data_IF_451550898371
#
_entry.id   IF_451550898371
#
_cell.length_a   1.000
_cell.length_b   1.000
_cell.length_c   1.000
_cell.angle_alpha   90.00
_cell.angle_beta   90.00
_cell.angle_gamma   90.00
#
_symmetry.space_group_name_H-M   'P 1'
#
loop_
_entity.id
_entity.type
_entity.pdbx_description
1 polymer ?
#
# COMPACT_ATOMS: atom_id res chain seq x y z
N UNK A 1 -12.42 -12.14 28.49
CA UNK A 1 -12.01 -10.49 28.87
C UNK A 1 -10.40 -10.27 27.76
N UNK A 2 -9.71 -10.75 27.81
CA UNK A 2 -8.74 -10.45 26.34
C UNK A 2 -9.47 -10.50 24.98
N UNK A 3 -10.41 -12.22 24.79
CA UNK A 3 -11.08 -11.93 23.17
C UNK A 3 -12.03 -10.81 22.95
N UNK A 4 -12.89 -10.61 24.18
CA UNK A 4 -13.96 -10.03 24.18
C UNK A 4 -13.42 -8.24 23.76
N UNK A 5 -11.94 -8.21 24.45
CA UNK A 5 -11.56 -6.57 24.48
C UNK A 5 -11.15 -6.39 22.43
N UNK A 6 -10.40 -7.57 22.25
CA UNK A 6 -9.86 -7.55 20.83
C UNK A 6 -11.12 -8.08 19.91
N UNK A 7 -12.33 -8.16 19.98
CA UNK A 7 -13.57 -8.70 20.03
C UNK A 7 -14.17 -7.16 19.04
N UNK A 8 -14.31 -6.68 20.52
CA UNK A 8 -14.68 -5.03 21.19
C UNK A 8 -14.10 -4.51 19.26
N UNK A 9 -12.41 -3.98 19.90
CA UNK A 9 -11.38 -3.49 19.16
C UNK A 9 -11.87 -3.60 17.49
N UNK A 10 -11.85 -5.00 17.11
CA UNK A 10 -11.94 -4.99 15.78
C UNK A 10 -13.03 -4.95 15.18
N UNK A 11 -14.51 -4.50 15.86
CA UNK A 11 -15.96 -4.66 15.54
C UNK A 11 -16.19 -2.76 15.67
N UNK A 12 -14.99 -1.85 16.21
CA UNK A 12 -15.18 -0.62 16.73
C UNK A 12 -15.82 -0.01 15.24
N UNK A 13 -17.52 0.86 15.88
CA UNK A 13 -18.09 1.00 14.58
C UNK A 13 -17.58 2.46 14.27
N UNK A 14 -18.05 2.45 12.71
CA UNK A 14 -17.47 3.60 12.00
C UNK A 14 -18.46 3.98 10.97
N UNK A 15 -18.90 5.23 10.42
CA UNK A 15 -19.84 5.60 9.30
C UNK A 15 -19.59 5.25 8.45
N UNK A 16 -20.35 5.33 7.33
CA UNK A 16 -20.19 4.11 6.67
C UNK A 16 -19.69 5.36 5.50
N UNK A 17 -19.32 6.28 5.10
CA UNK A 17 -18.89 7.30 4.35
C UNK A 17 -17.34 7.39 4.76
N UNK A 18 -16.79 6.98 5.90
CA UNK A 18 -15.41 6.82 6.09
C UNK A 18 -14.73 5.50 4.77
N UNK A 19 -15.35 4.32 5.08
CA UNK A 19 -14.89 3.11 4.24
C UNK A 19 -15.26 3.65 2.91
N UNK A 20 -16.18 4.47 2.54
CA UNK A 20 -16.54 5.11 1.19
C UNK A 20 -15.44 6.12 0.68
N UNK A 21 -14.86 6.85 1.68
CA UNK A 21 -13.80 7.66 1.47
C UNK A 21 -12.58 7.00 1.18
N UNK A 22 -12.28 5.87 2.32
CA UNK A 22 -10.97 5.07 2.02
C UNK A 22 -11.05 4.08 0.74
N UNK A 23 -12.30 4.11 0.50
CA UNK A 23 -12.60 2.99 -1.29
C UNK A 23 -11.96 4.00 -2.18
N UNK A 24 -12.50 5.13 -2.13
CA UNK A 24 -12.01 6.18 -3.33
C UNK A 24 -11.02 6.31 -3.53
N UNK A 25 -10.33 7.08 -2.30
CA UNK A 25 -8.99 7.26 -2.10
C UNK A 25 -7.85 6.06 -2.52
N UNK A 26 -8.32 4.65 -2.52
CA UNK A 26 -7.80 3.65 -2.52
C UNK A 26 -7.83 3.24 -4.14
N UNK A 27 -9.48 3.26 -4.49
CA UNK A 27 -9.29 2.91 -5.78
C UNK A 27 -8.83 3.91 -7.37
N UNK A 28 -8.83 5.23 -6.56
CA UNK A 28 -8.25 6.53 -7.57
C UNK A 28 -6.75 6.73 -7.34
N UNK A 29 -5.87 6.01 -6.64
CA UNK A 29 -4.41 5.99 -6.60
C UNK A 29 -4.13 4.69 -7.36
N UNK A 30 -4.98 3.48 -7.04
CA UNK A 30 -4.48 2.29 -8.20
C UNK A 30 -5.26 2.29 -9.39
N UNK A 31 -6.26 3.17 -9.68
CA UNK A 31 -6.35 4.02 -11.13
C UNK A 31 -5.26 4.38 -11.84
N UNK A 32 -5.27 5.81 -11.17
CA UNK A 32 -3.93 6.52 -11.37
C UNK A 32 -2.59 5.37 -11.80
N UNK A 33 -2.23 4.95 -10.64
CA UNK A 33 -0.93 3.82 -10.23
C UNK A 33 -0.89 3.29 -11.82
N UNK A 34 -2.11 2.25 -11.87
CA UNK A 34 -1.94 1.62 -13.24
C UNK A 34 -1.70 2.44 -15.20
N UNK A 35 -2.69 3.42 -14.84
CA UNK A 35 -2.95 3.70 -16.12
C UNK A 35 -1.19 5.00 -16.46
N UNK A 36 -0.98 4.97 -15.18
CA UNK A 36 0.25 5.54 -15.67
C UNK A 36 1.59 4.72 -16.00
N UNK A 37 1.32 3.75 -15.68
CA UNK A 37 2.10 2.44 -16.12
C UNK A 37 1.62 1.34 -17.72
N UNK A 38 0.55 2.16 -18.04
CA UNK A 38 -0.02 1.07 -19.04
C UNK A 38 1.27 1.07 -20.04
N UNK A 39 1.91 2.09 -20.61
CA UNK A 39 2.96 1.66 -21.78
C UNK A 39 3.93 0.57 -21.05
N UNK A 40 4.95 1.33 -20.24
CA UNK A 40 5.78 0.42 -19.54
C UNK A 40 5.20 -1.17 -19.51
N UNK A 41 3.96 -1.46 -19.11
CA UNK A 41 3.51 -3.08 -18.88
C UNK A 41 3.49 -3.63 -20.06
N UNK A 42 2.70 -2.70 -21.48
CA UNK A 42 2.57 -3.03 -22.65
C UNK A 42 4.31 -3.56 -23.48
N UNK A 43 4.91 -2.85 -22.99
CA UNK A 43 6.44 -3.28 -23.25
C UNK A 43 6.96 -4.30 -22.79
N UNK A 44 6.54 -4.56 -21.03
CA UNK A 44 7.10 -5.77 -20.59
C UNK A 44 6.24 -6.85 -21.41
N UNK A 45 4.71 -6.68 -21.69
CA UNK A 45 4.39 -8.17 -22.01
C UNK A 45 4.99 -8.00 -23.91
N UNK A 46 5.93 -7.73 -24.60
CA UNK A 46 6.36 -7.88 -25.44
C UNK A 46 7.67 -8.34 -25.86
N UNK A 47 8.18 -8.48 -24.30
CA UNK A 47 9.80 -8.76 -24.57
C UNK A 47 9.61 -9.92 -24.72
N UNK A 48 10.97 -10.94 -24.30
CA UNK A 48 11.38 -11.95 -24.77
C UNK A 48 10.68 -12.92 -23.44
N UNK A 49 10.40 -13.80 -24.48
CA UNK A 49 10.08 -15.09 -23.06
C UNK A 49 11.09 -15.25 -22.26
N UNK A 50 12.16 -15.36 -22.24
CA UNK A 50 13.46 -16.45 -21.30
C UNK A 50 13.49 -15.62 -20.04
N UNK A 51 13.09 -14.43 -19.60
CA UNK A 51 12.54 -13.69 -18.89
C UNK A 51 11.68 -13.85 -17.97
N UNK A 52 10.87 -14.74 -18.07
CA UNK A 52 9.55 -14.77 -17.29
C UNK A 52 9.48 -15.98 -16.35
N UNK A 53 9.18 -15.47 -15.09
CA UNK A 53 9.50 -16.40 -13.90
C UNK A 53 8.57 -16.10 -12.95
N UNK A 54 7.29 -16.91 -13.34
CA UNK A 54 6.25 -16.50 -12.84
C UNK A 54 6.17 -16.80 -11.36
N UNK A 55 5.46 -15.64 -10.64
CA UNK A 55 4.97 -15.75 -9.04
C UNK A 55 3.92 -15.03 -8.67
N UNK A 56 3.88 -15.83 -7.67
CA UNK A 56 2.52 -15.56 -7.00
C UNK A 56 1.16 -16.37 -7.57
N UNK A 57 -0.01 -15.61 -8.01
CA UNK A 57 -0.97 -16.41 -9.08
C UNK A 57 -0.45 -16.69 -10.18
N UNK A 58 0.32 -15.88 -11.02
CA UNK A 58 1.14 -16.06 -12.42
C UNK A 58 1.35 -17.62 -12.25
N UNK A 59 1.81 -18.04 -10.94
CA UNK A 59 2.56 -19.39 -11.40
C UNK A 59 1.80 -20.81 -11.86
N UNK A 60 0.69 -20.53 -11.75
CA UNK A 60 -0.29 -21.76 -12.81
C UNK A 60 0.01 -21.32 -14.39
N UNK A 61 1.09 -20.27 -14.79
CA UNK A 61 1.12 -20.66 -16.14
C UNK A 61 2.67 -20.99 -16.52
N UNK A 62 2.79 -21.81 -17.17
CA UNK A 62 3.95 -22.29 -17.70
C UNK A 62 5.33 -21.34 -18.63
N UNK A 63 4.41 -20.37 -19.46
CA UNK A 63 4.83 -19.63 -20.12
C UNK A 63 4.34 -18.21 -20.34
N UNK A 64 4.81 -17.16 -20.38
CA UNK A 64 3.62 -15.84 -20.64
C UNK A 64 2.49 -16.18 -21.46
N UNK A 65 1.99 -15.19 -21.40
CA UNK A 65 0.14 -14.94 -22.16
C UNK A 65 0.58 -14.18 -23.19
N UNK A 66 -0.05 -14.41 -23.99
CA UNK A 66 0.34 -14.11 -25.28
C UNK A 66 -0.10 -11.76 -25.39
N UNK A 67 0.58 -11.66 -25.58
CA UNK A 67 1.12 -9.99 -25.52
C UNK A 67 -0.24 -9.39 -25.19
N UNK A 68 -1.32 -9.40 -26.43
CA UNK A 68 -2.63 -9.06 -26.74
C UNK A 68 -3.24 -9.55 -25.14
N UNK A 69 -3.31 -10.77 -25.07
CA UNK A 69 -3.98 -10.84 -23.55
C UNK A 69 -3.82 -10.39 -22.66
N UNK A 70 -2.53 -10.06 -22.35
CA UNK A 70 -1.50 -9.48 -21.15
C UNK A 70 -2.40 -7.90 -21.28
N UNK A 71 -2.16 -7.85 -22.33
CA UNK A 71 -2.62 -5.95 -22.54
C UNK A 71 -4.44 -5.60 -22.25
N UNK A 72 -5.20 -6.96 -22.52
CA UNK A 72 -6.37 -6.92 -22.51
C UNK A 72 -6.96 -6.75 -21.33
N UNK A 73 -6.08 -7.77 -20.45
CA UNK A 73 -6.21 -8.27 -18.79
C UNK A 73 -5.70 -6.94 -18.21
N UNK A 74 -4.85 -6.15 -18.72
CA UNK A 74 -4.43 -4.71 -18.12
C UNK A 74 -5.75 -3.59 -18.21
N UNK A 75 -6.04 -4.40 -19.20
CA UNK A 75 -7.77 -2.52 -19.69
C UNK A 75 -8.46 -3.24 -18.86
N UNK A 76 -9.03 -4.48 -18.64
CA UNK A 76 -9.94 -5.06 -17.79
C UNK A 76 -9.78 -4.73 -16.43
N UNK A 77 -8.54 -4.25 -15.84
CA UNK A 77 -8.03 -4.53 -14.84
C UNK A 77 -8.39 -2.57 -14.23
N UNK A 78 -8.06 -1.77 -15.04
CA UNK A 78 -8.48 -0.62 -14.97
C UNK A 78 -9.94 -0.12 -15.32
N UNK A 79 -10.32 -1.29 -16.08
CA UNK A 79 -12.37 -0.85 -16.43
C UNK A 79 -12.90 -1.19 -14.78
N UNK A 80 -12.66 -2.44 -14.06
CA UNK A 80 -12.49 -3.27 -12.87
C UNK A 80 -12.53 -1.59 -11.54
N UNK A 81 -11.08 -1.27 -11.61
CA UNK A 81 -10.83 -0.55 -10.51
C UNK A 81 -11.62 1.01 -10.62
N UNK A 82 -12.26 1.27 -12.06
CA UNK A 82 -12.81 2.42 -12.40
C UNK A 82 -14.42 2.17 -11.45
N UNK A 83 -14.69 1.10 -12.08
CA UNK A 83 -15.99 0.73 -11.43
C UNK A 83 -16.29 0.58 -9.84
N UNK A 84 -15.17 0.01 -9.44
CA UNK A 84 -15.03 -0.50 -7.82
C UNK A 84 -14.70 1.30 -6.98
N UNK A 85 -14.30 2.22 -7.64
CA UNK A 85 -13.52 2.99 -6.94
C UNK A 85 -14.99 4.44 -7.09
N UNK A 86 -16.05 4.53 -8.56
CA UNK A 86 -17.06 4.76 -8.21
C UNK A 86 -18.33 4.16 -7.35
N UNK A 87 -17.96 2.75 -7.24
CA UNK A 87 -18.86 1.81 -6.28
C UNK A 87 -19.92 1.55 -7.31
N UNK A 88 -19.65 1.30 -8.47
CA UNK A 88 -20.70 1.04 -9.75
C UNK A 88 -20.75 -0.57 -9.67
N UNK A 89 -22.01 -1.36 -9.35
CA UNK A 89 -21.94 -3.05 -8.97
C UNK A 89 -21.36 -3.38 -7.98
N UNK A 90 -20.89 -2.83 -6.95
CA UNK A 90 -19.44 -2.89 -6.16
C UNK A 90 -19.41 -4.66 -5.67
N UNK A 91 -20.74 -5.03 -5.70
CA UNK A 91 -20.52 -6.71 -5.05
C UNK A 91 -20.10 -7.30 -5.81
N UNK A 92 -19.78 -6.90 -7.02
CA UNK A 92 -19.13 -7.45 -8.34
C UNK A 92 -17.79 -6.96 -8.47
N UNK A 93 -17.80 -5.63 -9.05
CA UNK A 93 -16.85 -5.15 -9.14
C UNK A 93 -15.72 -4.34 -8.23
N UNK A 94 -16.07 -4.65 -6.91
CA UNK A 94 -15.08 -4.97 -5.61
C UNK A 94 -14.47 -5.85 -6.11
N UNK A 95 -14.48 -7.65 -6.04
CA UNK A 95 -13.92 -8.62 -5.81
C UNK A 95 -12.94 -8.17 -6.82
N UNK A 96 -13.54 -8.03 -8.32
CA UNK A 96 -13.19 -8.68 -9.65
C UNK A 96 -11.66 -7.30 -9.71
N UNK A 97 -12.09 -6.17 -8.97
CA UNK A 97 -10.65 -5.17 -9.16
C UNK A 97 -10.02 -5.90 -8.35
N UNK A 98 -9.95 -6.15 -6.79
CA UNK A 98 -9.29 -6.64 -6.58
C UNK A 98 -8.35 -8.06 -6.93
N UNK A 99 -9.11 -9.14 -7.47
CA UNK A 99 -8.42 -10.33 -7.87
C UNK A 99 -7.65 -9.64 -9.25
N UNK A 100 -8.52 -8.96 -10.62
CA UNK A 100 -7.52 -8.36 -11.04
C UNK A 100 -6.30 -7.24 -11.19
N UNK A 101 -6.00 -6.65 -10.10
CA UNK A 101 -5.28 -5.87 -9.72
C UNK A 101 -4.20 -6.97 -9.16
N UNK A 102 -4.53 -7.82 -8.39
CA UNK A 102 -3.30 -8.94 -7.79
C UNK A 102 -2.64 -9.82 -9.18
N UNK A 103 -3.76 -10.01 -10.32
CA UNK A 103 -2.90 -10.76 -11.19
C UNK A 103 -2.27 -9.87 -11.74
N UNK A 104 -2.59 -8.88 -12.38
CA UNK A 104 -1.79 -7.29 -13.01
C UNK A 104 -0.41 -6.96 -12.56
N UNK A 105 -0.56 -7.09 -11.18
CA UNK A 105 0.65 -6.56 -10.10
C UNK A 105 1.92 -8.30 -9.96
N UNK A 106 1.26 -9.26 -10.31
CA UNK A 106 1.80 -10.27 -9.68
C UNK A 106 1.84 -10.93 -11.24
N UNK A 107 1.87 -10.64 -12.29
CA UNK A 107 1.92 -10.63 -13.65
C UNK A 107 3.30 -10.11 -13.75
N UNK A 108 3.12 -8.74 -13.44
CA UNK A 108 4.31 -7.59 -13.72
C UNK A 108 5.69 -8.40 -12.93
N UNK A 109 5.56 -8.88 -11.55
CA UNK A 109 6.40 -9.56 -11.13
C UNK A 109 6.70 -10.54 -11.41
N UNK A 110 6.54 -10.90 -12.53
CA UNK A 110 7.07 -12.16 -13.18
C UNK A 110 8.06 -12.15 -14.40
N UNK A 111 8.23 -10.97 -14.47
CA UNK A 111 9.33 -10.37 -14.96
C UNK A 111 10.36 -9.76 -14.16
N UNK A 112 11.79 -9.92 -14.15
CA UNK A 112 13.29 -9.37 -13.89
C UNK A 112 12.80 -9.25 -12.52
N UNK A 113 12.27 -8.21 -11.44
CA UNK A 113 12.29 -8.19 -10.41
C UNK A 113 11.02 -8.17 -9.61
N UNK A 114 10.98 -8.93 -8.09
CA UNK A 114 9.93 -8.59 -7.71
C UNK A 114 9.67 -7.36 -6.77
N UNK A 115 8.65 -6.48 -7.14
CA UNK A 115 8.37 -5.27 -6.59
C UNK A 115 7.55 -5.43 -5.44
N UNK A 116 7.75 -5.53 -3.94
CA UNK A 116 6.66 -5.72 -2.81
C UNK A 116 5.85 -4.52 -2.32
N UNK A 117 6.40 -3.37 -2.75
CA UNK A 117 6.11 -1.97 -2.93
C UNK A 117 4.19 -1.97 -3.42
N UNK A 118 3.95 -2.75 -4.17
CA UNK A 118 2.70 -3.06 -4.18
C UNK A 118 1.73 -3.98 -3.39
N UNK A 119 2.52 -4.62 -2.89
CA UNK A 119 1.69 -5.90 -2.14
C UNK A 119 0.56 -4.84 -0.71
N UNK A 120 0.82 -3.99 -0.73
CA UNK A 120 -0.09 -3.38 0.74
C UNK A 120 -0.92 -2.20 -0.32
N UNK A 121 -1.11 -1.92 -1.33
CA UNK A 121 -2.20 -1.77 -2.40
C UNK A 121 -3.30 -2.84 -2.40
N UNK A 122 -2.78 -4.16 -2.70
CA UNK A 122 -3.30 -5.27 -3.26
C UNK A 122 -4.26 -5.90 -2.14
N UNK A 123 -3.80 -5.50 -0.70
CA UNK A 123 -3.98 -6.56 0.47
C UNK A 123 -5.08 -5.06 0.89
N UNK A 124 -4.96 -3.78 0.39
CA UNK A 124 -6.05 -2.65 1.01
C UNK A 124 -7.26 -3.13 -0.27
N UNK A 125 -7.28 -3.47 -1.36
CA UNK A 125 -7.97 -3.67 -2.38
C UNK A 125 -8.88 -4.73 -1.83
N UNK A 126 -8.25 -5.74 -1.53
CA UNK A 126 -8.95 -6.97 -0.91
C UNK A 126 -9.93 -7.01 0.76
N UNK A 127 -9.18 -5.93 1.12
CA UNK A 127 -9.91 -5.89 2.42
C UNK A 127 -11.45 -4.53 2.26
N UNK A 128 -11.39 -3.99 1.35
CA UNK A 128 -12.57 -3.09 0.97
C UNK A 128 -13.21 -3.43 0.03
N UNK A 129 -12.70 -4.57 -0.35
CA UNK A 129 -13.79 -5.48 -1.85
C UNK A 129 -14.70 -6.62 -0.55
N UNK A 130 -14.10 -6.73 0.57
CA UNK A 130 -14.55 -7.83 1.76
C UNK A 130 -15.69 -7.10 2.56
N UNK A 131 -15.53 -6.03 2.20
CA UNK A 131 -17.11 -5.27 3.11
C UNK A 131 -17.88 -4.32 2.58
N UNK A 132 -18.89 -3.74 2.38
CA UNK A 132 -19.77 -2.68 2.49
C UNK A 132 -19.67 -1.74 2.19
N UNK A 133 -18.16 -1.41 1.26
CA UNK A 133 -17.75 -0.16 0.72
C UNK A 133 -18.07 0.70 0.16
N UNK A 134 -19.30 0.44 -0.76
CA UNK A 134 -20.19 1.44 -1.66
C UNK A 134 -21.91 1.20 -1.21
N UNK A 135 -21.82 1.03 0.32
CA UNK A 135 -23.23 2.12 0.96
C UNK A 135 -22.88 3.30 1.12
N UNK A 136 -21.90 4.30 0.95
CA UNK A 136 -21.92 5.29 0.84
C UNK A 136 -21.37 6.10 -0.25
N UNK A 137 -21.18 7.40 -0.86
CA UNK A 137 -20.27 7.89 -1.63
C UNK A 137 -20.01 7.27 -3.31
N UNK A 138 -21.45 6.36 -3.14
CA UNK A 138 -20.76 5.68 -4.58
C UNK A 138 -22.09 5.76 -5.12
N UNK A 139 -22.31 5.02 -6.63
CA UNK A 139 -23.01 4.99 -8.02
C UNK A 139 -24.04 4.06 -7.51
N UNK A 140 -24.05 3.26 -6.61
CA UNK A 140 -25.09 2.36 -6.17
C UNK A 140 -25.58 2.85 -5.30
N UNK A 141 -25.09 3.57 -4.32
CA UNK A 141 -26.16 4.23 -3.16
C UNK A 141 -26.40 5.22 -3.70
N UNK A 142 -26.18 6.45 -4.86
CA UNK A 142 -27.07 7.20 -5.47
C UNK A 142 -28.03 6.40 -6.20
N UNK A 143 -28.03 5.47 -7.00
CA UNK A 143 -29.68 4.94 -7.37
C UNK A 143 -30.43 4.35 -6.34
N UNK A 144 -29.76 4.15 -4.97
CA UNK A 144 -30.80 3.29 -4.56
C UNK A 144 -31.56 5.31 -3.56
N UNK A 145 -30.95 6.20 -3.75
CA UNK A 145 -31.65 7.61 -2.82
C UNK A 145 -30.72 7.36 -2.02
N UNK A 146 -29.78 6.46 -2.03
CA UNK A 146 -29.11 6.89 -0.08
C UNK A 146 -27.24 7.64 -0.62
N UNK A 147 -27.10 8.33 -0.86
CA UNK A 147 -26.05 9.40 -1.10
C UNK A 147 -24.79 8.75 -0.17
N UNK A 148 -25.42 9.34 0.93
CA UNK A 148 -24.70 9.13 2.35
C UNK A 148 -24.25 8.11 2.99
N UNK A 149 -25.15 7.15 2.48
CA UNK A 149 -25.64 5.82 3.05
C UNK A 149 -26.02 5.94 4.34
N UNK A 150 -26.38 4.68 5.20
CA UNK A 150 -27.36 4.63 6.62
C UNK A 150 -26.61 5.25 7.82
N UNK A 151 -27.83 6.34 8.26
CA UNK A 151 -27.14 7.18 9.33
C UNK A 151 -26.90 6.08 10.47
N UNK A 152 -25.53 6.59 11.28
CA UNK A 152 -24.77 6.54 12.24
C UNK A 152 -23.79 5.71 12.16
N UNK A 153 -22.73 5.36 13.09
CA UNK A 153 -21.99 4.04 13.22
C UNK A 153 -22.06 3.36 13.54
N UNK A 154 -21.36 1.94 12.11
CA UNK A 154 -21.88 0.72 12.46
C UNK A 154 -20.49 -0.53 12.38
N UNK A 155 -20.48 -1.37 12.71
CA UNK A 155 -19.59 -2.50 12.57
C UNK A 155 -19.14 -2.98 11.73
N UNK A 156 -19.79 -2.99 11.00
CA UNK A 156 -19.78 -3.51 9.24
C UNK A 156 -19.09 -2.59 8.69
N UNK A 157 -18.78 -1.71 9.14
CA UNK A 157 -18.18 -0.42 8.16
C UNK A 157 -16.78 -0.34 8.95
N UNK A 158 -16.78 -0.65 10.14
CA UNK A 158 -15.25 -0.70 10.99
C UNK A 158 -14.38 -1.51 10.58
N UNK A 159 -15.00 -3.31 10.72
CA UNK A 159 -14.19 -4.05 11.10
C UNK A 159 -12.94 -3.92 9.17
N UNK A 160 -13.23 -3.70 7.79
CA UNK A 160 -12.99 -3.35 6.84
C UNK A 160 -11.65 -2.50 6.97
N UNK A 161 -12.18 -1.22 7.87
CA UNK A 161 -11.15 -0.18 8.08
C UNK A 161 -9.87 -1.15 8.95
N UNK A 162 -10.21 -1.74 9.57
CA UNK A 162 -9.74 -2.04 10.90
C UNK A 162 -8.40 -3.23 10.23
N UNK A 163 -9.14 -4.19 9.51
CA UNK A 163 -8.26 -4.72 8.42
C UNK A 163 -7.32 -4.06 7.48
N UNK A 164 -7.49 -3.05 7.21
CA UNK A 164 -6.43 -1.90 5.97
C UNK A 164 -5.48 -1.62 6.89
N UNK A 165 -6.22 -1.32 8.63
CA UNK A 165 -4.58 -0.12 9.07
C UNK A 165 -4.11 -1.58 9.82
N UNK A 166 -4.79 -2.57 9.95
CA UNK A 166 -3.62 -4.05 10.59
C UNK A 166 -2.45 -4.40 9.49
N UNK A 167 -3.40 -4.64 8.49
CA UNK A 167 -2.60 -5.33 7.62
C UNK A 167 -1.30 -4.20 7.14
N UNK A 168 -1.67 -2.60 7.42
CA UNK A 168 -0.49 -1.76 7.26
C UNK A 168 0.17 -2.02 8.37
N UNK A 169 0.10 -1.41 9.48
CA UNK A 169 1.18 -2.18 10.64
C UNK A 169 1.76 -3.44 10.49
N UNK A 170 0.82 -3.89 10.22
CA UNK A 170 1.76 -5.35 9.85
C UNK A 170 3.09 -5.54 8.80
N UNK A 171 2.55 -4.67 8.13
CA UNK A 171 3.45 -4.54 6.81
C UNK A 171 4.88 -4.02 7.08
N UNK A 172 5.17 -3.17 8.15
CA UNK A 172 6.00 -2.12 8.63
C UNK A 172 6.21 -3.07 10.16
N UNK A 173 5.70 -3.45 10.72
CA UNK A 173 6.36 -4.57 11.79
C UNK A 173 7.22 -5.77 11.16
N UNK A 174 7.04 -6.50 10.34
CA UNK A 174 7.21 -7.32 9.35
C UNK A 174 8.69 -6.82 8.87
N UNK A 175 9.01 -6.01 8.31
CA UNK A 175 10.22 -4.66 7.80
C UNK A 175 11.15 -4.34 9.37
N UNK A 176 10.66 -4.12 10.51
CA UNK A 176 11.02 -4.10 11.91
C UNK A 176 11.36 -5.13 12.27
N UNK A 177 11.15 -6.45 12.40
CA UNK A 177 11.11 -7.55 12.35
C UNK A 177 12.23 -8.25 12.18
N UNK A 178 12.44 -8.11 10.48
CA UNK A 178 13.46 -8.44 9.42
C UNK A 178 14.75 -8.05 9.86
N UNK A 179 14.71 -6.56 10.33
CA UNK A 179 16.26 -5.78 10.75
C UNK A 179 16.66 -6.33 11.60
N UNK A 180 15.68 -6.79 12.85
CA UNK A 180 16.08 -7.29 14.12
C UNK A 180 16.70 -9.23 14.16
N UNK A 181 15.77 -9.49 13.37
CA UNK A 181 15.77 -11.18 13.33
C UNK A 181 17.55 -11.45 12.09
N UNK A 182 18.08 -10.37 11.36
CA UNK A 182 18.61 -10.70 10.64
C UNK A 182 19.97 -10.56 10.77
N UNK A 183 20.99 -10.47 9.88
CA UNK A 183 22.46 -10.65 10.73
C UNK A 183 23.14 -9.82 11.74
N UNK A 184 22.42 -8.39 11.51
CA UNK A 184 23.12 -7.07 11.78
C UNK A 184 22.18 -6.93 13.43
N UNK A 185 21.02 -7.82 13.89
CA UNK A 185 20.29 -7.01 14.73
C UNK A 185 19.98 -6.22 15.32
N UNK A 186 20.17 -5.92 16.68
CA UNK A 186 20.07 -4.45 16.98
C UNK A 186 21.38 -3.42 16.62
N UNK A 187 21.94 -3.98 15.83
CA UNK A 187 23.26 -3.47 15.59
C UNK A 187 22.57 -2.40 14.18
N UNK A 188 21.81 -2.73 13.77
CA UNK A 188 21.09 -2.01 12.94
C UNK A 188 21.20 -0.51 13.31
N UNK A 189 20.87 -0.21 14.91
CA UNK A 189 20.15 1.10 15.43
C UNK A 189 21.52 1.60 15.50
N UNK A 190 22.81 1.71 14.90
CA UNK A 190 24.15 2.27 15.12
C UNK A 190 23.85 3.40 14.03
N UNK A 191 23.31 3.66 12.93
CA UNK A 191 23.40 3.64 12.10
C UNK A 191 23.91 3.81 10.97
N UNK A 192 25.04 3.16 10.89
CA UNK A 192 26.23 2.68 10.00
C UNK A 192 25.73 1.57 9.05
N UNK A 193 24.40 0.70 9.49
CA UNK A 193 23.76 0.17 8.81
C UNK A 193 23.26 0.55 7.35
N UNK A 194 22.67 1.85 8.29
CA UNK A 194 21.75 2.59 7.10
C UNK A 194 22.10 3.22 6.29
N UNK A 195 23.44 3.92 7.16
CA UNK A 195 24.24 5.03 6.29
C UNK A 195 25.18 4.08 5.27
N UNK A 196 25.41 2.70 5.26
CA UNK A 196 25.77 1.83 4.09
C UNK A 196 25.01 1.65 3.23
N UNK A 197 23.71 1.19 3.56
CA UNK A 197 22.80 1.18 2.48
C UNK A 197 22.40 2.10 1.98
N UNK A 198 21.68 3.58 1.97
CA UNK A 198 22.19 4.71 1.42
C UNK A 198 23.72 5.18 0.22
N UNK A 199 24.62 4.29 0.67
CA UNK A 199 25.70 4.47 -0.10
C UNK A 199 26.03 3.51 -0.96
N UNK A 200 25.91 2.18 -0.60
CA UNK A 200 25.52 1.09 -1.60
C UNK A 200 24.65 1.19 -2.75
N UNK A 201 23.12 2.06 -2.46
CA UNK A 201 22.13 1.93 -3.36
C UNK A 201 22.48 3.76 -4.08
N UNK A 202 23.17 4.63 -3.54
CA UNK A 202 23.54 5.21 -4.27
C UNK A 202 24.62 5.06 -5.92
N UNK A 203 25.84 4.25 -5.35
CA UNK A 203 26.75 3.26 -5.68
C UNK A 203 25.98 2.78 -6.77
N UNK A 204 25.32 1.83 -7.02
CA UNK A 204 24.76 1.23 -7.58
C UNK A 204 23.75 1.94 -8.69
N UNK A 205 22.78 3.12 -8.09
CA UNK A 205 22.53 3.99 -9.47
C UNK A 205 23.24 4.31 -10.02
N UNK A 206 24.18 4.88 -9.99
CA UNK A 206 25.19 5.89 -10.81
C UNK A 206 26.28 4.61 -11.83
N UNK A 207 26.22 3.12 -10.94
CA UNK A 207 26.59 2.20 -11.75
C UNK A 207 25.69 1.74 -12.87
N UNK A 208 24.49 2.33 -13.28
CA UNK A 208 23.21 2.36 -13.90
C UNK A 208 22.76 3.42 -14.69
N UNK A 209 23.26 4.16 -14.54
CA UNK A 209 22.90 5.52 -15.40
C UNK A 209 22.23 6.45 -14.93
N UNK A 210 22.00 6.16 -13.09
CA UNK A 210 21.15 7.19 -12.49
C UNK A 210 21.41 8.00 -11.65
N UNK A 211 21.15 9.00 -11.32
CA UNK A 211 22.06 10.04 -10.16
C UNK A 211 21.50 9.50 -8.86
N UNK A 212 22.59 9.00 -7.87
CA UNK A 212 22.15 8.95 -6.88
C UNK A 212 21.91 10.40 -5.86
N UNK A 213 21.20 10.67 -4.63
CA UNK A 213 20.91 11.52 -4.21
C UNK A 213 21.94 12.60 -3.95
N UNK A 214 21.92 14.24 -4.22
CA UNK A 214 23.05 15.14 -3.82
C UNK A 214 22.77 14.96 -1.93
N UNK A 215 21.70 14.95 -1.56
CA UNK A 215 21.47 15.13 -0.23
C UNK A 215 22.28 13.27 1.10
N UNK A 216 22.30 12.26 0.38
CA UNK A 216 23.48 11.22 0.34
C UNK A 216 24.75 11.52 0.64
N UNK A 217 25.30 11.74 -0.26
CA UNK A 217 26.68 12.67 -0.27
C UNK A 217 27.01 13.90 1.04
N UNK A 218 26.36 14.90 0.85
CA UNK A 218 26.15 15.65 1.91
C UNK A 218 26.28 14.94 3.62
N UNK A 219 25.13 14.33 3.65
CA UNK A 219 25.16 13.74 4.74
C UNK A 219 25.75 12.52 5.21
N UNK A 220 26.50 11.95 4.05
CA UNK A 220 26.85 10.31 4.57
C UNK A 220 28.33 10.39 5.92
N UNK A 221 28.84 11.70 5.91
CA UNK A 221 29.86 11.63 7.10
C UNK A 221 29.12 11.81 8.28
N UNK A 222 27.68 11.90 8.58
CA UNK A 222 26.85 12.35 9.79
C UNK A 222 26.32 11.08 10.19
N UNK A 223 27.32 10.31 10.70
CA UNK A 223 26.67 8.66 11.38
C UNK A 223 25.56 9.25 12.37
N UNK A 224 25.86 10.40 13.18
CA UNK A 224 25.05 10.48 14.45
C UNK A 224 23.30 10.73 14.09
N UNK A 225 23.17 11.45 12.13
CA UNK A 225 21.89 11.61 11.76
C UNK A 225 21.36 10.27 11.57
N UNK A 226 22.01 9.55 11.34
CA UNK A 226 21.47 8.07 10.54
C UNK A 226 21.51 7.47 11.27
N UNK A 227 22.34 7.13 12.99
CA UNK A 227 21.71 6.38 14.26
C UNK A 227 19.99 7.06 14.50
N UNK A 228 19.82 8.67 14.24
CA UNK A 228 18.75 9.11 14.99
C UNK A 228 17.86 8.35 13.86
N UNK A 229 18.02 8.62 12.50
CA UNK A 229 17.02 8.19 11.34
C UNK A 229 17.02 6.56 11.43
N UNK A 230 18.30 5.53 11.72
CA UNK A 230 17.39 4.02 12.09
C UNK A 230 16.94 3.70 13.39
N UNK A 231 17.18 4.15 14.54
CA UNK A 231 16.35 4.13 15.85
C UNK A 231 14.70 4.90 15.51
N UNK A 232 14.79 5.85 14.70
CA UNK A 232 13.02 6.32 14.62
C UNK A 232 12.99 5.30 12.99
N UNK A 233 13.35 4.85 12.45
CA UNK A 233 12.27 3.54 11.15
C UNK A 233 12.21 2.36 11.99
N UNK A 234 13.78 1.75 12.92
CA UNK A 234 12.96 0.82 13.96
C UNK A 234 11.62 1.29 14.79
N UNK A 235 11.75 2.11 15.19
CA UNK A 235 10.79 2.38 16.37
C UNK A 235 9.12 2.57 15.73
N UNK A 236 9.48 3.56 14.46
CA UNK A 236 8.28 3.16 13.34
C UNK A 236 7.35 1.90 13.33
N UNK A 237 8.62 0.91 12.48
CA UNK A 237 8.48 -0.28 12.37
C UNK A 237 7.25 -1.01 13.41
N UNK A 238 8.39 -1.23 14.45
CA UNK A 238 7.68 -2.11 15.60
C UNK A 238 7.12 -1.68 16.57
N UNK A 239 6.73 -0.23 16.54
CA UNK A 239 5.45 0.15 17.39
C UNK A 239 4.29 0.27 16.77
N UNK A 240 3.99 0.21 15.20
CA UNK A 240 2.88 0.34 14.70
C UNK A 240 1.56 -0.64 15.26
N UNK A 241 2.21 -1.89 15.75
CA UNK A 241 0.82 -2.90 16.23
C UNK A 241 0.67 -2.84 17.91
N UNK A 242 1.57 -1.86 18.49
CA UNK A 242 1.06 -1.39 19.55
C UNK A 242 -0.27 0.10 19.57
N UNK A 243 0.48 0.80 18.57
CA UNK A 243 0.07 2.02 18.14
C UNK A 243 -1.74 2.17 17.82
N UNK A 244 -1.45 0.86 16.86
CA UNK A 244 -3.09 1.06 16.50
C UNK A 244 -4.16 0.85 17.39
N UNK A 245 -4.30 0.00 18.38
CA UNK A 245 -5.19 0.13 19.45
C UNK A 245 -5.05 1.63 20.23
N UNK A 246 -4.87 2.13 20.36
CA UNK A 246 -5.23 3.72 20.41
C UNK A 246 -5.35 4.79 18.95
N UNK A 247 -6.52 5.25 18.95
CA UNK A 247 -6.58 6.03 17.75
C UNK A 247 -5.80 7.59 17.29
N UNK A 248 -5.60 8.05 18.65
CA UNK A 248 -4.28 9.29 18.66
C UNK A 248 -3.22 8.56 18.20
N UNK A 249 -2.80 7.99 18.58
CA UNK A 249 -1.60 6.76 18.73
C UNK A 249 -1.20 6.33 16.98
N UNK A 250 -1.96 6.00 16.80
CA UNK A 250 -2.37 5.32 15.39
C UNK A 250 -2.26 6.47 14.00
N UNK A 251 -2.76 7.69 14.38
CA UNK A 251 -2.44 8.63 13.80
C UNK A 251 -1.14 9.78 13.68
N UNK A 252 -0.92 9.70 14.83
CA UNK A 252 0.39 9.89 14.97
C UNK A 252 1.55 9.00 14.32
N UNK A 253 1.56 7.22 14.49
CA UNK A 253 2.28 6.32 13.40
C UNK A 253 2.34 6.65 12.05
N UNK A 254 0.98 6.58 11.43
CA UNK A 254 0.42 6.86 10.07
C UNK A 254 1.35 8.31 10.07
N UNK A 255 1.36 9.40 10.54
CA UNK A 255 2.19 10.45 9.93
C UNK A 255 3.41 10.39 10.16
N UNK A 256 4.06 9.55 10.53
CA UNK A 256 5.46 9.49 11.05
C UNK A 256 6.51 8.32 9.79
N UNK A 257 5.35 7.37 10.16
CA UNK A 257 5.13 6.06 8.19
C UNK A 257 5.12 7.22 7.22
N UNK A 258 4.39 7.95 6.88
CA UNK A 258 4.37 8.99 5.82
C UNK A 258 5.78 9.61 5.50
N UNK A 259 6.09 10.11 6.83
CA UNK A 259 7.14 10.95 6.51
C UNK A 259 8.39 10.64 6.76
N UNK A 260 8.59 9.37 6.94
CA UNK A 260 9.83 8.13 6.56
C UNK A 260 9.70 8.16 5.05
N UNK A 261 8.73 7.63 4.28
CA UNK A 261 8.75 7.12 3.13
C UNK A 261 9.30 8.50 2.51
N UNK A 262 8.98 10.04 2.80
CA UNK A 262 9.48 10.82 2.21
C UNK A 262 11.13 11.09 2.21
N UNK A 263 11.27 10.72 3.81
CA UNK A 263 12.64 10.91 3.78
C UNK A 263 13.79 9.66 3.07
N UNK A 264 12.89 8.55 2.95
CA UNK A 264 13.53 7.68 1.92
C UNK A 264 13.34 8.06 0.52
N UNK A 265 12.43 9.03 0.17
CA UNK A 265 12.50 9.69 -1.42
C UNK A 265 13.80 10.87 -1.12
N UNK A 266 13.74 11.67 -0.16
CA UNK A 266 14.85 12.54 0.14
C UNK A 266 16.24 12.40 -0.27
N UNK A 267 16.67 10.65 0.78
CA UNK A 267 18.06 10.43 0.95
C UNK A 267 18.50 9.53 -0.08
N UNK A 268 17.37 8.33 -0.54
CA UNK A 268 17.74 7.08 -1.21
C UNK A 268 17.20 7.35 -2.45
N UNK A 269 16.60 8.69 -3.16
CA UNK A 269 15.44 8.71 -4.17
C UNK A 269 15.04 7.52 -4.73
N UNK A 270 14.33 6.52 -3.74
CA UNK A 270 13.28 5.13 -3.89
C UNK A 270 12.06 6.05 -3.88
N UNK A 271 11.41 5.45 -4.71
CA UNK A 271 9.95 5.81 -4.78
C UNK A 271 8.90 4.92 -4.14
N UNK A 272 8.48 5.01 -2.78
CA UNK A 272 7.17 4.06 -2.49
C UNK A 272 6.08 4.91 -2.99
N UNK A 273 5.38 4.41 -4.24
CA UNK A 273 4.14 5.88 -4.47
C UNK A 273 2.57 5.71 -3.94
N UNK A 274 2.64 4.37 -3.21
CA UNK A 274 1.23 4.11 -2.24
C UNK A 274 1.01 5.17 -1.20
N UNK A 275 2.61 4.90 -0.66
CA UNK A 275 2.76 5.36 0.82
C UNK A 275 3.06 6.71 0.66
N UNK A 276 3.93 7.13 0.18
CA UNK A 276 4.16 8.80 -0.86
C UNK A 276 2.49 9.37 -0.76
N UNK A 277 1.78 8.69 -1.44
CA UNK A 277 0.57 9.79 -1.69
C UNK A 277 -0.20 10.07 -0.69
N UNK A 278 0.57 8.85 0.75
CA UNK A 278 -1.21 9.12 1.73
C UNK A 278 -1.92 8.24 1.51
N UNK A 279 -1.97 7.41 0.92
CA UNK A 279 -3.56 6.59 0.27
C UNK A 279 -3.24 5.48 1.37
N UNK A 280 -1.96 5.04 1.48
CA UNK A 280 -2.06 3.50 2.48
C UNK A 280 -2.04 3.92 3.50
N UNK A 281 -2.41 5.20 4.36
CA UNK A 281 -3.11 5.49 5.14
C UNK A 281 -4.08 5.87 5.75
N UNK A 282 -4.84 5.69 4.77
CA UNK A 282 -6.64 6.71 4.52
C UNK A 282 -7.25 5.84 5.64
N UNK A 283 -7.03 4.87 5.83
CA UNK A 283 -8.36 4.33 6.84
C UNK A 283 -7.82 4.88 8.68
N UNK A 284 -6.74 5.01 9.08
CA UNK A 284 -6.09 5.97 10.18
C UNK A 284 -6.94 7.38 10.19
N UNK A 285 -7.77 7.74 8.95
CA UNK A 285 -8.03 9.00 9.15
C UNK A 285 -9.51 9.14 8.95
N UNK A 286 -10.29 10.38 9.93
CA UNK A 286 -11.59 10.76 9.78
C UNK A 286 -12.08 11.46 8.65
N UNK A 287 -11.81 10.08 7.41
CA UNK A 287 -12.35 10.95 5.74
C UNK A 287 -13.65 11.23 5.94
N UNK A 288 -14.68 10.92 6.48
CA UNK A 288 -15.97 11.51 6.62
C UNK A 288 -16.14 13.27 7.40
N UNK A 289 -14.81 13.31 7.75
CA UNK A 289 -14.88 14.53 8.11
C UNK A 289 -14.83 15.60 6.97
N UNK A 290 -14.11 15.55 6.03
CA UNK A 290 -14.08 16.06 5.14
C UNK A 290 -14.96 16.42 3.78
N UNK A 291 -15.96 15.46 4.01
CA UNK A 291 -17.16 15.13 3.05
C UNK A 291 -18.63 15.87 3.98
N UNK A 292 -18.95 16.53 5.07
CA UNK A 292 -19.41 16.90 5.98
C UNK A 292 -19.04 18.63 5.95
N UNK A 293 -18.27 18.71 5.66
CA UNK A 293 -17.56 20.47 5.31
C UNK A 293 -18.23 20.92 3.68
#
# INVERSE_FOLDING_TARGET
>A
MLTERLSAWWFTPAPAARLAGTRITHGAFSLWYLAKRRSMLAEIHRSGTNDFAPVGPGRILSKPLPATVADRIVDATLVAAAAAATGLCYRVTGPMAGALLTWTLSYRNSWTMIFHNDNLMVLHAAALAAGPSADALSVDAWVRGCRTGPSGADARYGWPLQLASTTTVTTYALAGVAKVAGPLGWKWTSGESLRRQVAVDGVRKEAFGSPASPLAYKLYGNVTLFRILALGSMAIELLGPIAIFDRRLARLWALAAWQLHWGILAIMKIKFRYQLSGAAYASFMDLERLIRR
#
